data_IF_920816664367
#
_entry.id   IF_920816664367
#
_cell.length_a   1.000
_cell.length_b   1.000
_cell.length_c   1.000
_cell.angle_alpha   90.00
_cell.angle_beta   90.00
_cell.angle_gamma   90.00
#
_symmetry.space_group_name_H-M   'P 1'
#
loop_
_entity.id
_entity.type
_entity.pdbx_description
1 polymer ?
#
# COMPACT_ATOMS: atom_id res chain seq x y z
N UNK A 1 -1.71 21.47 10.05
CA UNK A 1 -1.96 20.26 10.40
C UNK A 1 -2.22 19.06 9.61
N UNK A 2 -1.87 17.84 9.28
CA UNK A 2 -2.52 16.75 8.71
C UNK A 2 -2.73 15.66 9.14
N UNK A 3 -4.19 15.08 8.68
CA UNK A 3 -4.65 13.83 9.03
C UNK A 3 -4.46 12.84 8.75
N UNK A 4 -3.96 11.43 9.25
CA UNK A 4 -3.33 10.24 8.65
C UNK A 4 -4.92 9.48 9.43
N UNK A 5 -5.48 9.19 8.04
CA UNK A 5 -6.84 8.12 8.59
C UNK A 5 -6.24 6.90 8.53
N UNK A 6 -5.99 6.10 9.68
CA UNK A 6 -5.51 4.91 9.18
C UNK A 6 -4.04 4.75 9.55
N UNK A 7 -3.39 5.58 9.92
CA UNK A 7 -1.78 5.44 10.54
C UNK A 7 -1.34 3.96 11.67
N UNK A 8 -2.05 3.76 11.92
CA UNK A 8 -1.98 2.18 12.56
C UNK A 8 -1.65 1.15 11.62
N UNK A 9 -1.74 1.21 10.17
CA UNK A 9 -1.40 0.45 8.72
C UNK A 9 -0.05 -0.12 8.53
N UNK A 10 0.12 -0.37 8.19
CA UNK A 10 1.19 -0.75 7.02
C UNK A 10 1.95 0.40 6.61
N UNK A 11 1.32 0.61 5.85
CA UNK A 11 1.28 2.43 5.21
C UNK A 11 1.49 3.39 5.64
N UNK A 12 0.51 3.23 6.90
CA UNK A 12 0.17 4.89 7.66
C UNK A 12 1.72 4.72 8.52
N UNK A 13 1.35 3.80 8.95
CA UNK A 13 2.70 4.29 9.89
C UNK A 13 4.16 4.92 9.44
N UNK A 14 4.74 4.29 8.36
CA UNK A 14 5.87 4.76 7.45
C UNK A 14 5.21 5.92 6.64
N UNK A 15 3.94 6.38 6.18
CA UNK A 15 3.63 7.67 6.18
C UNK A 15 3.61 8.51 7.48
N UNK A 16 3.52 8.53 8.35
CA UNK A 16 3.51 9.15 9.33
C UNK A 16 4.68 9.49 9.72
N UNK A 17 5.90 8.83 10.00
CA UNK A 17 7.07 9.09 10.24
C UNK A 17 7.39 9.78 8.71
N UNK A 18 7.24 9.83 7.83
CA UNK A 18 7.87 10.57 6.86
C UNK A 18 7.22 12.03 7.24
N UNK A 19 6.00 12.33 7.13
CA UNK A 19 5.54 13.55 7.60
C UNK A 19 6.36 14.04 9.01
N UNK A 20 6.59 13.45 9.76
CA UNK A 20 7.55 13.70 11.02
C UNK A 20 9.08 14.47 10.80
N UNK A 21 9.56 13.24 9.98
CA UNK A 21 11.16 14.12 9.26
C UNK A 21 10.52 14.91 8.80
N UNK A 22 9.77 15.63 7.98
CA UNK A 22 9.56 16.19 7.53
C UNK A 22 9.10 18.25 8.22
N UNK A 23 9.50 17.40 9.46
CA UNK A 23 8.94 18.69 10.36
C UNK A 23 6.79 19.01 10.39
N UNK A 24 6.32 18.11 10.01
CA UNK A 24 5.29 18.37 9.62
C UNK A 24 4.24 18.28 10.78
N UNK A 25 3.11 19.04 11.41
CA UNK A 25 2.30 18.38 12.73
C UNK A 25 1.41 17.93 12.07
N UNK A 26 1.08 16.49 12.55
CA UNK A 26 0.46 15.62 12.10
C UNK A 26 -0.64 15.07 13.37
N UNK A 27 -2.14 14.67 13.20
CA UNK A 27 -2.54 13.68 13.80
C UNK A 27 -2.97 12.55 13.37
N UNK A 28 -2.87 11.71 13.96
CA UNK A 28 -3.36 10.12 13.64
C UNK A 28 -4.28 9.80 13.95
N UNK A 29 -4.80 8.65 13.15
CA UNK A 29 -6.00 7.70 13.56
C UNK A 29 -5.96 6.53 13.39
N UNK A 30 -6.64 5.60 13.92
CA UNK A 30 -6.67 4.06 13.81
C UNK A 30 -7.85 3.34 14.88
N UNK A 31 -7.88 2.30 14.66
CA UNK A 31 -8.55 1.18 15.43
C UNK A 31 -8.06 1.08 16.48
N UNK A 32 -7.26 0.21 16.84
CA UNK A 32 -6.49 -0.41 17.73
C UNK A 32 -5.18 0.87 18.41
N UNK A 33 -5.88 0.82 20.30
CA UNK A 33 -5.05 1.43 20.91
C UNK A 33 -3.64 1.23 20.95
N UNK A 34 -3.27 0.18 20.96
CA UNK A 34 -1.76 -0.66 20.56
C UNK A 34 -0.94 0.34 20.45
N UNK A 35 -1.31 1.42 19.15
CA UNK A 35 -0.68 2.11 18.56
C UNK A 35 -0.56 3.44 19.22
N UNK A 36 -1.12 3.80 20.20
CA UNK A 36 -1.80 5.19 20.74
C UNK A 36 -0.43 5.60 21.48
N UNK A 37 0.25 4.61 22.05
CA UNK A 37 1.19 5.00 23.15
C UNK A 37 2.77 5.32 22.33
N UNK A 38 2.85 4.30 21.56
CA UNK A 38 4.21 4.47 20.19
C UNK A 38 3.80 6.07 19.61
N UNK A 39 3.04 6.49 19.49
CA UNK A 39 2.57 7.61 18.63
C UNK A 39 2.89 9.00 19.81
N UNK A 40 2.00 8.93 20.72
CA UNK A 40 2.48 9.78 21.81
C UNK A 40 3.54 10.28 22.45
N UNK A 41 4.59 8.88 22.57
CA UNK A 41 5.59 9.06 22.77
C UNK A 41 6.71 9.77 22.03
N UNK A 42 6.15 10.10 20.63
CA UNK A 42 7.14 11.08 19.48
C UNK A 42 6.27 12.06 19.58
N UNK A 43 5.16 12.67 20.46
CA UNK A 43 4.90 13.85 20.26
C UNK A 43 3.77 13.77 19.58
N UNK A 44 2.94 12.77 18.81
CA UNK A 44 1.83 13.18 17.83
C UNK A 44 0.54 12.34 18.63
N UNK A 45 -0.55 13.50 18.47
CA UNK A 45 -1.61 12.78 18.50
C UNK A 45 -2.55 11.90 17.94
N UNK A 46 -2.87 10.89 18.86
CA UNK A 46 -3.87 9.28 18.28
C UNK A 46 -5.52 9.39 18.92
N UNK A 47 -5.94 9.21 18.32
CA UNK A 47 -7.43 8.87 18.16
C UNK A 47 -7.92 7.83 17.31
N UNK A 48 -8.56 7.50 18.55
CA UNK A 48 -10.02 6.05 17.83
C UNK A 48 -10.76 7.02 16.98
N UNK A 49 -10.45 6.06 15.77
CA UNK A 49 -11.54 6.51 14.61
C UNK A 49 -11.97 5.10 13.78
N UNK A 50 -13.07 4.80 14.00
CA UNK A 50 -13.78 3.82 12.75
C UNK A 50 -14.71 4.32 11.56
N UNK A 51 -14.43 4.27 10.60
CA UNK A 51 -14.90 4.78 9.69
C UNK A 51 -16.63 4.26 9.36
N UNK A 52 -17.06 3.13 9.86
CA UNK A 52 -18.30 2.86 9.97
C UNK A 52 -19.07 3.75 11.06
N UNK A 53 -18.30 4.34 11.99
CA UNK A 53 -18.98 5.44 12.86
C UNK A 53 -19.32 6.34 12.94
N UNK A 54 -20.44 7.27 12.50
CA UNK A 54 -20.36 8.77 12.19
C UNK A 54 -19.73 9.41 13.89
N UNK A 55 -20.26 9.37 14.58
CA UNK A 55 -19.76 9.88 15.94
C UNK A 55 -18.16 9.71 16.35
N UNK A 56 -17.60 9.03 15.80
CA UNK A 56 -16.32 9.11 15.77
C UNK A 56 -15.55 10.02 15.13
N UNK A 57 -15.83 10.69 14.06
CA UNK A 57 -15.95 11.87 13.05
C UNK A 57 -16.11 13.61 14.23
N UNK A 58 -16.63 12.91 15.05
CA UNK A 58 -16.66 14.24 15.64
C UNK A 58 -15.97 14.88 16.82
N UNK A 59 -14.92 13.82 16.83
CA UNK A 59 -13.82 13.65 17.82
C UNK A 59 -12.72 14.89 17.04
N UNK A 60 -12.38 14.90 15.76
CA UNK A 60 -11.72 15.20 14.53
C UNK A 60 -11.71 16.93 14.72
N UNK A 61 -10.82 17.40 14.77
CA UNK A 61 -10.51 18.87 14.70
C UNK A 61 -11.37 19.70 13.36
N UNK A 62 -11.66 20.79 14.15
CA UNK A 62 -12.66 21.10 12.93
C UNK A 62 -12.17 22.72 11.93
N UNK A 63 -10.68 22.57 12.35
CA UNK A 63 -9.77 24.30 11.92
C UNK A 63 -8.81 23.78 11.74
N UNK A 64 -7.71 24.17 11.47
CA UNK A 64 -5.89 24.37 10.93
C UNK A 64 -5.74 22.70 10.37
N UNK A 65 -6.48 21.92 9.84
CA UNK A 65 -6.34 20.88 9.21
C UNK A 65 -5.59 21.16 7.76
N UNK A 66 -4.73 20.93 7.17
CA UNK A 66 -4.19 21.13 5.57
C UNK A 66 -5.01 20.13 4.41
N UNK A 67 -4.93 19.69 4.93
CA UNK A 67 -5.45 17.57 4.01
C UNK A 67 -5.78 16.54 4.59
N UNK A 68 -6.17 15.56 4.03
CA UNK A 68 -6.38 14.45 4.93
C UNK A 68 -5.61 13.47 4.06
N UNK A 69 -4.82 12.64 4.83
CA UNK A 69 -3.82 11.05 4.00
C UNK A 69 -4.89 10.06 4.34
N UNK A 70 -6.42 9.12 3.44
CA UNK A 70 -7.01 8.30 4.06
C UNK A 70 -6.03 7.39 3.45
N UNK A 71 -5.64 6.30 4.24
CA UNK A 71 -5.16 4.88 4.26
C UNK A 71 -6.44 3.69 4.82
N UNK A 72 -7.09 3.73 6.03
CA UNK A 72 -7.80 3.14 6.20
C UNK A 72 -8.34 2.71 5.20
N UNK A 73 -8.98 1.13 5.66
CA UNK A 73 -9.72 0.07 4.60
C UNK A 73 -9.95 -1.34 5.09
N UNK A 74 -10.49 -1.91 4.42
CA UNK A 74 -10.96 -3.22 4.82
C UNK A 74 -10.19 -3.94 3.17
N UNK A 75 -9.18 -4.78 3.45
CA UNK A 75 -8.16 -5.69 2.17
C UNK A 75 -8.86 -7.02 2.69
N UNK A 76 -8.69 -7.79 1.10
CA UNK A 76 -9.01 -8.93 1.52
C UNK A 76 -7.76 -10.02 2.49
N UNK A 77 -6.59 -9.32 1.67
CA UNK A 77 -5.30 -9.89 2.15
C UNK A 77 -5.14 -9.74 3.85
N UNK A 78 -6.08 -8.94 4.49
CA UNK A 78 -6.13 -8.73 6.36
C UNK A 78 -7.54 -9.38 6.77
N UNK A 79 -8.66 -9.88 5.63
CA UNK A 79 -9.86 -10.66 6.05
C UNK A 79 -9.88 -12.06 6.53
N UNK A 80 -9.81 -12.50 7.29
CA UNK A 80 -10.37 -14.04 7.12
C UNK A 80 -11.25 -14.89 6.38
N UNK A 81 -11.74 -14.36 5.48
CA UNK A 81 -13.39 -14.71 4.79
C UNK A 81 -12.97 -15.67 3.66
N UNK A 82 -13.65 -16.87 4.23
CA UNK A 82 -13.69 -18.07 2.55
C UNK A 82 -14.88 -17.22 2.01
N UNK A 83 -15.03 -16.97 0.47
CA UNK A 83 -16.12 -16.25 -0.29
C UNK A 83 -16.91 -17.61 -0.75
N UNK A 84 -16.23 -18.77 -0.67
CA UNK A 84 -17.07 -20.53 -0.73
C UNK A 84 -18.42 -20.83 0.20
N UNK A 85 -18.26 -20.00 1.66
CA UNK A 85 -19.06 -20.22 2.40
C UNK A 85 -19.28 -18.82 3.14
N UNK A 86 -18.67 -17.89 3.00
CA UNK A 86 -18.73 -16.28 3.60
C UNK A 86 -19.33 -14.94 2.74
N UNK A 87 -19.95 -14.00 2.86
CA UNK A 87 -20.00 -12.86 1.98
C UNK A 87 -19.86 -11.73 2.90
N UNK A 88 -18.91 -11.01 2.45
CA UNK A 88 -18.36 -9.59 2.95
C UNK A 88 -18.41 -8.50 2.14
N UNK A 89 -19.25 -8.81 1.24
CA UNK A 89 -19.61 -7.76 0.00
C UNK A 89 -19.74 -6.34 0.64
N UNK A 90 -21.06 -6.88 1.90
CA UNK A 90 -21.00 -5.19 2.35
C UNK A 90 -20.37 -4.40 2.96
N UNK A 91 -19.53 -5.11 3.75
CA UNK A 91 -18.98 -4.21 4.61
C UNK A 91 -17.19 -3.78 3.93
N UNK A 92 -17.44 -4.37 2.51
CA UNK A 92 -16.11 -3.23 1.78
C UNK A 92 -16.86 -1.95 1.20
N UNK A 93 -18.18 -2.24 1.06
CA UNK A 93 -18.97 -0.99 0.58
C UNK A 93 -18.93 -0.22 1.64
N UNK A 94 -19.37 -0.54 3.00
CA UNK A 94 -19.44 0.23 4.26
C UNK A 94 -18.20 0.74 4.62
N UNK A 95 -17.23 0.12 4.34
CA UNK A 95 -15.67 0.68 4.97
C UNK A 95 -15.22 1.50 3.75
N UNK A 96 -14.71 0.86 2.79
CA UNK A 96 -14.31 1.36 1.84
C UNK A 96 -14.89 2.93 0.87
N UNK A 97 -16.27 2.54 0.77
CA UNK A 97 -16.89 3.58 -0.02
C UNK A 97 -17.95 4.57 0.83
N UNK A 98 -18.63 4.08 2.00
CA UNK A 98 -19.15 4.98 3.11
C UNK A 98 -18.03 5.75 3.70
N UNK A 99 -17.12 4.81 3.81
CA UNK A 99 -16.11 5.64 4.90
C UNK A 99 -15.44 6.87 4.72
N UNK A 100 -15.29 6.21 2.94
CA UNK A 100 -14.97 7.26 2.30
C UNK A 100 -15.65 8.64 2.34
N UNK A 101 -16.55 8.72 2.28
CA UNK A 101 -18.18 9.94 1.92
C UNK A 101 -17.56 10.46 3.05
N UNK A 102 -17.97 9.68 4.54
CA UNK A 102 -17.76 10.19 5.87
C UNK A 102 -16.78 11.30 6.04
N UNK A 103 -15.45 10.74 5.21
CA UNK A 103 -14.15 11.74 5.71
C UNK A 103 -13.98 12.77 4.67
N UNK A 104 -14.50 12.70 3.46
CA UNK A 104 -14.94 13.60 2.49
C UNK A 104 -16.09 14.71 2.81
N UNK A 105 -17.15 14.55 3.40
CA UNK A 105 -18.21 15.42 3.94
C UNK A 105 -17.73 15.91 5.39
N UNK A 106 -16.54 15.13 6.23
CA UNK A 106 -15.92 15.89 7.43
C UNK A 106 -14.89 16.88 6.55
N UNK A 107 -14.06 16.76 5.72
CA UNK A 107 -13.38 17.84 4.95
C UNK A 107 -14.12 19.24 4.53
N UNK A 108 -15.10 18.53 3.71
CA UNK A 108 -16.34 19.30 2.90
C UNK A 108 -16.47 20.64 4.12
N UNK A 109 -17.68 19.76 5.21
CA UNK A 109 -18.03 20.72 6.39
C UNK A 109 -16.93 22.15 7.08
N UNK A 110 -15.65 21.28 6.79
CA UNK A 110 -14.58 21.62 7.60
C UNK A 110 -13.29 23.00 6.75
N UNK A 111 -13.96 23.22 5.57
CA UNK A 111 -13.09 23.62 4.64
C UNK A 111 -11.60 22.93 4.18
N UNK A 112 -11.38 21.59 4.41
CA UNK A 112 -10.29 21.25 4.20
C UNK A 112 -10.40 20.39 2.30
N UNK A 113 -10.09 21.04 1.53
CA UNK A 113 -9.63 20.97 0.34
C UNK A 113 -9.28 20.27 -0.16
N UNK A 114 -8.58 19.18 0.49
CA UNK A 114 -7.92 17.84 -0.15
C UNK A 114 -7.77 16.46 0.66
N UNK A 115 -8.18 15.54 0.09
CA UNK A 115 -8.17 13.82 0.77
C UNK A 115 -7.35 13.14 -0.32
N UNK A 116 -5.81 12.76 -0.18
CA UNK A 116 -5.06 11.82 -0.87
C UNK A 116 -5.57 10.28 0.04
N UNK A 117 -6.18 9.71 -0.90
CA UNK A 117 -6.60 8.05 -0.89
C UNK A 117 -5.77 7.64 -1.65
N UNK A 118 -5.89 5.47 -1.40
CA UNK A 118 -5.47 4.53 -2.04
C UNK A 118 -6.90 4.00 -3.05
N UNK A 119 -6.20 3.92 -4.42
CA UNK A 119 -6.94 2.85 -5.17
C UNK A 119 -6.12 1.61 -5.44
N UNK A 120 -6.55 0.63 -6.13
CA UNK A 120 -6.18 -0.58 -6.48
C UNK A 120 -5.56 -0.97 -7.70
N UNK A 121 -4.75 -1.96 -7.99
CA UNK A 121 -3.74 -1.84 -9.40
C UNK A 121 -4.79 -2.76 -10.17
N UNK A 122 -5.40 -3.59 -9.63
CA UNK A 122 -6.21 -4.61 -9.66
C UNK A 122 -7.21 -4.36 -10.59
N UNK A 123 -7.85 -2.87 -10.30
CA UNK A 123 -9.08 -2.21 -11.18
C UNK A 123 -9.02 -2.74 -12.83
N UNK A 124 -7.35 -2.40 -13.22
CA UNK A 124 -6.71 -2.68 -14.84
C UNK A 124 -6.12 -3.89 -15.35
N UNK A 125 -6.07 -5.24 -14.58
CA UNK A 125 -6.05 -6.15 -14.42
C UNK A 125 -5.67 -6.95 -15.62
N UNK A 126 -7.19 -6.82 -16.74
CA UNK A 126 -6.91 -7.29 -18.10
C UNK A 126 -6.02 -6.50 -19.00
N UNK A 127 -5.59 -5.45 -18.46
CA UNK A 127 -4.46 -4.21 -19.16
C UNK A 127 -2.82 -5.06 -18.66
N UNK A 128 -2.71 -5.80 -17.38
CA UNK A 128 -1.21 -6.07 -17.39
C UNK A 128 -0.81 -6.65 -18.46
N UNK A 129 0.66 -6.24 -18.36
CA UNK A 129 1.86 -6.52 -20.08
C UNK A 129 2.79 -5.96 -18.69
N UNK A 130 4.21 -6.56 -19.21
CA UNK A 130 5.25 -6.40 -19.30
C UNK A 130 5.90 -5.17 -20.51
N UNK A 131 5.45 -5.24 -21.34
CA UNK A 131 5.56 -4.79 -22.75
C UNK A 131 5.38 -3.24 -22.75
N UNK A 132 4.74 -2.77 -22.38
CA UNK A 132 4.43 -1.70 -22.11
C UNK A 132 3.62 -0.92 -20.65
N UNK A 133 3.81 0.10 -20.06
CA UNK A 133 3.42 0.85 -18.87
C UNK A 133 2.13 1.30 -19.29
N UNK A 134 1.47 0.51 -18.06
CA UNK A 134 0.34 1.20 -17.98
C UNK A 134 0.18 2.73 -16.81
N UNK A 135 -0.67 3.27 -18.06
CA UNK A 135 -0.51 5.05 -17.82
C UNK A 135 -2.10 4.89 -16.65
N UNK A 136 -2.67 6.27 -16.25
CA UNK A 136 -3.78 6.29 -15.50
C UNK A 136 -4.76 6.55 -16.35
N UNK A 137 -4.61 6.87 -17.51
CA UNK A 137 -6.02 6.76 -19.03
C UNK A 137 -6.06 5.28 -18.69
N UNK A 138 -5.49 4.09 -18.77
CA UNK A 138 -6.22 3.12 -18.63
C UNK A 138 -7.65 2.41 -18.43
N UNK A 139 -8.60 2.12 -19.03
CA UNK A 139 -9.84 1.96 -18.90
C UNK A 139 -9.81 1.14 -17.48
N UNK A 140 -10.59 1.16 -16.82
CA UNK A 140 -10.88 0.09 -15.50
C UNK A 140 -11.44 -1.00 -16.50
N UNK A 141 -10.69 -2.30 -16.27
CA UNK A 141 -10.79 -3.63 -16.81
C UNK A 141 -10.38 -4.79 -15.71
N UNK A 142 -11.37 -5.63 -14.99
CA UNK A 142 -10.83 -6.41 -14.00
C UNK A 142 -12.20 -7.82 -14.27
N UNK A 143 -11.80 -8.94 -13.25
CA UNK A 143 -12.51 -10.16 -13.32
C UNK A 143 -13.43 -9.50 -11.88
N UNK A 144 -14.71 -10.10 -12.02
CA UNK A 144 -15.89 -9.86 -11.46
C UNK A 144 -15.92 -11.04 -10.88
N UNK A 145 -14.48 -11.74 -10.65
CA UNK A 145 -14.96 -13.03 -9.82
C UNK A 145 -13.80 -13.48 -8.39
N UNK A 146 -13.96 -13.58 -7.43
CA UNK A 146 -12.96 -13.73 -6.55
C UNK A 146 -13.16 -12.99 -5.43
N UNK A 147 -11.95 -13.07 -4.36
CA UNK A 147 -11.76 -12.47 -3.32
C UNK A 147 -11.74 -11.38 -3.05
N UNK A 148 -11.05 -10.24 -4.23
CA UNK A 148 -10.53 -9.29 -4.87
C UNK A 148 -11.60 -8.24 -5.56
N UNK A 149 -13.12 -9.61 -5.96
CA UNK A 149 -13.53 -8.61 -7.14
C UNK A 149 -14.19 -7.32 -5.93
N UNK A 150 -15.45 -7.67 -4.97
CA UNK A 150 -15.62 -6.68 -4.01
C UNK A 150 -14.80 -5.70 -3.58
N UNK A 151 -13.50 -6.22 -3.09
CA UNK A 151 -12.95 -5.16 -3.07
C UNK A 151 -12.48 -4.17 -3.97
N UNK A 152 -12.02 -4.55 -5.68
CA UNK A 152 -11.70 -3.31 -6.24
C UNK A 152 -12.85 -2.67 -6.63
N UNK A 153 -14.18 -3.22 -6.72
CA UNK A 153 -15.67 -2.92 -6.89
C UNK A 153 -15.94 -1.57 -6.02
N UNK A 154 -15.27 -1.75 -4.87
CA UNK A 154 -15.75 -0.88 -3.27
C UNK A 154 -14.18 0.31 -3.62
N UNK A 155 -13.19 0.00 -3.79
CA UNK A 155 -12.44 1.08 -4.17
C UNK A 155 -12.62 1.97 -5.07
N UNK A 156 -13.19 1.47 -6.32
CA UNK A 156 -13.12 2.06 -7.57
C UNK A 156 -14.88 3.16 -7.14
N UNK A 157 -15.89 2.39 -6.56
CA UNK A 157 -16.65 3.44 -6.31
C UNK A 157 -16.41 4.35 -5.29
N UNK A 158 -15.42 3.89 -4.49
CA UNK A 158 -14.66 5.18 -3.51
C UNK A 158 -14.24 6.57 -4.31
N UNK A 159 -13.27 5.99 -5.03
CA UNK A 159 -12.75 7.03 -6.36
C UNK A 159 -13.99 7.99 -6.98
N UNK A 160 -14.71 6.86 -7.77
CA UNK A 160 -15.99 7.78 -8.41
C UNK A 160 -16.85 8.92 -7.53
N UNK A 161 -16.49 8.57 -6.47
CA UNK A 161 -17.17 8.97 -5.12
C UNK A 161 -15.93 10.63 -5.41
N UNK A 162 -14.76 10.65 -4.97
CA UNK A 162 -14.06 11.41 -4.53
C UNK A 162 -13.72 12.51 -6.10
N UNK A 163 -14.02 11.86 -7.35
CA UNK A 163 -14.10 12.47 -8.34
C UNK A 163 -15.31 13.15 -8.26
N UNK A 164 -16.41 12.81 -8.05
CA UNK A 164 -17.62 13.86 -7.57
C UNK A 164 -17.37 15.14 -6.74
N UNK A 165 -16.53 14.66 -5.64
CA UNK A 165 -16.61 15.90 -4.93
C UNK A 165 -15.56 16.86 -5.53
N UNK A 166 -14.50 16.53 -6.33
CA UNK A 166 -13.62 17.48 -7.12
C UNK A 166 -14.81 18.22 -8.05
N UNK A 167 -15.52 17.92 -8.59
CA UNK A 167 -16.28 18.36 -10.09
C UNK A 167 -17.47 19.08 -9.40
N UNK A 168 -18.54 19.02 -7.98
CA UNK A 168 -19.10 19.41 -7.05
C UNK A 168 -19.24 20.16 -6.21
N UNK A 169 -18.24 20.16 -5.55
CA UNK A 169 -17.51 20.74 -4.37
C UNK A 169 -16.17 21.47 -4.45
N UNK A 170 -15.75 21.73 -5.97
CA UNK A 170 -14.19 22.29 -6.18
C UNK A 170 -13.07 21.54 -5.05
N UNK A 171 -13.16 20.30 -4.40
CA UNK A 171 -11.98 19.67 -3.94
C UNK A 171 -11.08 19.19 -4.72
N UNK A 172 -9.48 19.08 -4.14
CA UNK A 172 -8.79 18.48 -5.19
C UNK A 172 -8.22 17.66 -4.48
N UNK A 173 -9.23 16.39 -4.27
CA UNK A 173 -8.76 15.23 -3.95
C UNK A 173 -7.93 13.87 -5.16
N UNK A 174 -7.04 13.51 -4.51
CA UNK A 174 -6.00 12.23 -5.38
C UNK A 174 -6.28 10.91 -4.71
N UNK A 175 -6.01 9.93 -5.77
CA UNK A 175 -5.86 8.59 -5.12
C UNK A 175 -4.76 7.76 -5.65
N UNK A 176 -4.33 7.03 -5.17
CA UNK A 176 -3.11 6.12 -5.78
C UNK A 176 -3.24 5.14 -6.15
N UNK A 177 -3.14 4.77 -7.01
CA UNK A 177 -2.91 3.26 -7.90
C UNK A 177 -1.32 2.87 -7.59
N UNK A 178 -1.27 1.43 -6.50
CA UNK A 178 0.18 1.02 -6.79
C UNK A 178 -0.09 -0.27 -6.90
N UNK A 179 1.62 -0.82 -7.18
CA UNK A 179 1.57 -1.96 -7.29
C UNK A 179 1.47 -3.10 -5.95
N UNK A 180 2.11 -4.01 -5.84
CA UNK A 180 2.71 -4.39 -4.65
C UNK A 180 3.75 -3.70 -4.24
N UNK A 181 3.17 -3.28 -2.28
CA UNK A 181 4.42 -2.57 -2.24
C UNK A 181 5.15 -3.47 -0.89
N UNK A 182 6.31 -2.96 -0.65
CA UNK A 182 7.58 -3.69 -0.54
C UNK A 182 7.94 -2.83 0.70
N UNK A 183 8.30 -3.71 2.00
CA UNK A 183 8.57 -2.64 3.44
C UNK A 183 8.54 -3.82 4.41
N UNK A 184 8.98 -2.91 5.32
CA UNK A 184 8.71 -3.66 7.05
C UNK A 184 7.57 -3.56 7.96
N UNK A 185 6.67 -4.74 7.67
CA UNK A 185 5.14 -4.66 8.32
C UNK A 185 4.46 -6.18 8.58
N UNK A 186 3.17 -5.83 8.75
CA UNK A 186 2.55 -7.27 8.98
C UNK A 186 2.60 -8.42 7.73
N UNK A 187 2.95 -7.88 6.69
CA UNK A 187 2.57 -8.40 5.19
C UNK A 187 3.37 -9.39 4.72
N UNK A 188 3.95 -10.17 6.08
CA UNK A 188 4.89 -11.51 5.62
C UNK A 188 3.78 -12.71 5.40
N UNK A 189 2.75 -12.78 6.37
CA UNK A 189 1.40 -13.64 5.68
C UNK A 189 0.20 -13.12 5.40
N UNK A 190 -0.45 -13.50 4.54
CA UNK A 190 -2.13 -12.66 4.50
C UNK A 190 -2.73 -14.19 3.75
N UNK A 191 -4.13 -13.22 4.27
CA UNK A 191 -5.21 -14.40 3.78
C UNK A 191 -5.62 -14.52 1.97
N UNK A 192 -5.77 -15.73 1.58
CA UNK A 192 -6.15 -16.37 0.50
C UNK A 192 -7.49 -17.40 0.94
N UNK A 193 -8.46 -17.26 0.32
CA UNK A 193 -9.81 -17.98 0.73
C UNK A 193 -9.73 -18.31 2.23
N UNK A 194 -9.68 -17.66 3.47
CA UNK A 194 -9.90 -17.43 4.62
C UNK A 194 -8.47 -18.14 5.70
N UNK A 195 -7.65 -18.64 4.86
CA UNK A 195 -6.08 -19.66 5.20
C UNK A 195 -5.02 -18.50 5.26
N UNK A 196 -4.50 -18.46 6.60
CA UNK A 196 -3.38 -17.67 6.74
C UNK A 196 -2.13 -18.15 5.83
N UNK A 197 -1.42 -17.58 4.58
CA UNK A 197 -0.31 -18.35 3.78
C UNK A 197 1.15 -17.06 4.20
N UNK A 198 1.97 -17.62 4.37
CA UNK A 198 3.06 -16.60 3.59
C UNK A 198 3.23 -16.45 2.27
N UNK A 199 3.81 -14.76 2.47
CA UNK A 199 3.86 -14.46 1.03
C UNK A 199 5.20 -14.92 0.38
N UNK A 200 5.08 -14.80 -0.97
CA UNK A 200 6.18 -15.02 -1.81
C UNK A 200 7.56 -14.58 -1.41
N UNK A 201 7.59 -13.24 -1.16
CA UNK A 201 8.78 -12.30 -0.69
C UNK A 201 9.28 -13.23 1.00
N UNK A 202 7.97 -13.44 1.42
CA UNK A 202 8.42 -13.55 2.95
C UNK A 202 9.04 -14.85 2.39
N UNK A 203 8.31 -15.96 1.92
CA UNK A 203 9.33 -17.33 2.10
C UNK A 203 10.89 -17.31 1.17
N UNK A 204 10.94 -16.29 0.49
CA UNK A 204 11.93 -16.18 0.04
C UNK A 204 13.12 -15.71 1.11
N UNK A 205 12.83 -14.51 1.25
CA UNK A 205 13.77 -14.12 2.46
C UNK A 205 14.54 -14.98 3.69
N UNK A 206 13.20 -15.91 4.21
CA UNK A 206 13.55 -16.99 5.03
C UNK A 206 14.19 -18.15 4.42
N UNK A 207 13.81 -18.55 3.16
CA UNK A 207 14.91 -19.20 2.82
C UNK A 207 16.50 -18.95 2.74
N UNK A 208 16.47 -17.82 2.33
CA UNK A 208 17.75 -17.12 2.44
C UNK A 208 18.58 -16.59 3.32
N UNK A 209 17.46 -16.45 4.72
CA UNK A 209 18.14 -16.37 5.82
C UNK A 209 18.68 -17.79 6.41
N UNK A 210 18.30 -18.92 5.92
CA UNK A 210 18.30 -20.27 6.44
C UNK A 210 19.70 -21.10 5.71
N UNK A 211 19.94 -20.49 3.83
CA UNK A 211 20.88 -20.67 3.30
C UNK A 211 20.00 -22.15 2.49
N UNK A 212 18.67 -22.07 2.74
CA UNK A 212 17.63 -23.14 1.68
C UNK A 212 17.93 -22.78 0.57
N UNK A 213 17.54 -23.50 -0.65
CA UNK A 213 17.68 -23.30 -1.87
C UNK A 213 16.42 -22.24 -2.01
N UNK A 214 15.96 -21.42 -3.06
CA UNK A 214 15.22 -20.67 -3.44
C UNK A 214 14.36 -21.44 -4.52
N UNK A 215 13.24 -21.94 -4.59
CA UNK A 215 12.32 -22.52 -5.92
C UNK A 215 11.74 -21.59 -6.78
N UNK A 216 12.06 -21.22 -7.88
CA UNK A 216 11.20 -21.00 -9.08
C UNK A 216 10.83 -21.62 -9.72
N UNK A 217 8.94 -21.81 -9.80
CA UNK A 217 8.52 -22.39 -10.61
C UNK A 217 7.67 -21.24 -11.57
N UNK A 218 7.70 -22.48 -12.69
CA UNK A 218 7.37 -21.74 -13.83
C UNK A 218 8.25 -20.97 -14.62
N UNK A 219 7.87 -19.89 -15.44
CA UNK A 219 8.61 -18.99 -16.00
C UNK A 219 9.05 -17.69 -14.99
N UNK A 220 10.84 -18.12 -15.13
CA UNK A 220 11.35 -17.29 -14.18
C UNK A 220 11.61 -15.45 -14.58
N UNK A 221 11.09 -15.29 -16.17
CA UNK A 221 11.23 -14.07 -16.76
C UNK A 221 9.92 -13.14 -16.36
N UNK A 222 8.82 -13.99 -15.73
CA UNK A 222 8.13 -12.37 -15.57
C UNK A 222 8.11 -12.27 -14.68
N UNK A 223 7.91 -10.60 -14.76
CA UNK A 223 8.06 -9.06 -14.42
C UNK A 223 7.55 -8.58 -13.72
N UNK A 224 7.53 -8.07 -12.31
CA UNK A 224 6.37 -7.37 -11.78
C UNK A 224 7.15 -5.82 -11.30
N UNK A 225 6.59 -5.19 -11.32
CA UNK A 225 6.49 -3.78 -10.99
C UNK A 225 6.10 -3.64 -9.49
N UNK A 226 6.79 -3.55 -8.54
CA UNK A 226 6.64 -3.20 -7.20
C UNK A 226 7.36 -1.79 -6.57
N UNK A 227 6.42 -1.19 -5.58
CA UNK A 227 7.28 0.16 -5.02
C UNK A 227 7.83 -0.67 -3.42
N UNK A 228 8.62 0.61 -3.34
CA UNK A 228 8.92 0.27 -1.72
C UNK A 228 7.94 1.46 -0.78
N UNK A 229 7.41 1.01 0.49
CA UNK A 229 6.44 2.07 1.21
C UNK A 229 7.12 3.24 1.66
N UNK A 230 8.85 3.13 1.60
CA UNK A 230 9.35 4.83 2.11
C UNK A 230 8.26 5.50 0.45
N UNK A 231 8.93 5.16 0.03
CA UNK A 231 8.77 5.93 -1.50
C UNK A 231 6.99 5.94 -1.66
N UNK A 232 6.18 5.06 -1.15
CA UNK A 232 4.83 5.55 -1.14
C UNK A 232 4.75 6.45 0.09
N UNK A 233 5.66 6.59 1.18
CA UNK A 233 5.07 7.53 2.08
C UNK A 233 5.40 8.91 1.38
N UNK A 234 7.00 9.07 0.89
CA UNK A 234 7.13 10.19 0.37
C UNK A 234 6.19 10.91 -0.71
N UNK A 235 6.02 10.20 -1.80
CA UNK A 235 4.61 10.19 -2.98
C UNK A 235 3.35 11.14 -2.07
N UNK A 236 3.12 10.45 -0.80
CA UNK A 236 1.61 11.13 -0.01
C UNK A 236 2.20 12.28 0.44
N UNK A 237 3.12 12.64 0.73
CA UNK A 237 4.13 14.01 1.36
C UNK A 237 4.03 14.79 0.29
N UNK A 238 4.91 14.69 -0.52
CA UNK A 238 5.15 15.30 -2.38
C UNK A 238 3.35 15.61 -3.05
N UNK A 239 2.66 14.97 -2.82
CA UNK A 239 1.75 14.93 -3.34
C UNK A 239 0.49 15.46 -2.37
N UNK A 240 0.48 15.76 -1.07
CA UNK A 240 -0.45 16.67 -0.41
C UNK A 240 -0.20 17.95 -0.65
N UNK A 241 1.34 18.43 -0.78
CA UNK A 241 1.77 20.14 -0.88
C UNK A 241 2.08 20.28 -2.47
N UNK A 242 1.43 19.57 -3.35
CA UNK A 242 1.67 20.37 -4.38
C UNK A 242 0.41 20.57 -5.14
N UNK A 243 0.07 21.71 -5.24
CA UNK A 243 -1.67 22.60 -5.65
C UNK A 243 -1.75 21.93 -7.15
N UNK A 244 -1.20 21.12 -8.05
CA UNK A 244 -1.18 20.06 -9.11
C UNK A 244 -2.25 18.76 -9.29
N UNK A 245 -2.08 18.13 -7.41
CA UNK A 245 -2.28 17.31 -7.22
C UNK A 245 -3.76 16.83 -7.35
N UNK A 246 -3.87 16.27 -7.95
CA UNK A 246 -5.64 16.05 -8.34
C UNK A 246 -6.20 14.64 -9.10
N UNK A 247 -6.84 13.60 -8.68
CA UNK A 247 -7.35 12.29 -9.35
C UNK A 247 -6.41 11.24 -9.17
N UNK A 248 -6.38 10.49 -9.96
CA UNK A 248 -5.48 9.04 -10.45
C UNK A 248 -4.34 9.02 -10.49
N UNK A 249 -3.26 8.65 -9.74
CA UNK A 249 -2.01 8.39 -10.07
C UNK A 249 -1.00 7.21 -9.71
N UNK A 250 -0.78 6.51 -10.72
CA UNK A 250 0.17 5.51 -10.43
C UNK A 250 1.36 5.75 -9.61
N UNK A 251 1.65 4.55 -8.59
CA UNK A 251 2.66 5.23 -7.57
C UNK A 251 3.30 3.48 -7.88
N UNK A 252 4.82 4.20 -8.41
CA UNK A 252 5.39 2.28 -8.63
C UNK A 252 7.20 2.93 -8.83
N UNK A 253 7.61 2.18 -8.99
CA UNK A 253 9.27 1.98 -9.51
C UNK A 253 9.64 2.51 -10.10
N UNK A 254 8.37 2.52 -11.44
CA UNK A 254 8.84 2.46 -13.09
C UNK A 254 9.59 1.15 -13.35
N UNK A 255 9.51 0.31 -13.11
CA UNK A 255 10.76 -0.78 -13.54
C UNK A 255 9.98 -2.17 -12.91
N UNK A 256 10.32 -3.22 -13.58
CA UNK A 256 9.70 -4.49 -14.06
C UNK A 256 10.88 -5.21 -13.09
N UNK A 257 10.89 -5.97 -12.22
CA UNK A 257 11.91 -6.78 -11.43
C UNK A 257 11.23 -8.70 -11.95
N UNK A 258 12.43 -9.17 -12.98
CA UNK A 258 11.97 -10.75 -12.63
C UNK A 258 11.96 -11.35 -11.54
N UNK A 259 10.93 -12.39 -11.48
CA UNK A 259 10.82 -13.21 -10.39
C UNK A 259 12.76 -14.10 -10.25
N UNK A 260 13.35 -14.27 -11.33
CA UNK A 260 14.73 -14.53 -11.65
C UNK A 260 15.55 -13.45 -10.07
N UNK A 261 15.33 -12.20 -11.13
CA UNK A 261 16.19 -11.12 -10.23
C UNK A 261 16.01 -11.37 -8.78
N UNK A 262 14.82 -11.26 -8.32
CA UNK A 262 14.41 -10.83 -6.98
C UNK A 262 14.83 -12.15 -6.35
N UNK A 263 14.75 -13.77 -6.65
CA UNK A 263 15.37 -14.66 -6.18
C UNK A 263 16.63 -14.15 -5.56
N UNK A 264 17.51 -13.87 -6.88
CA UNK A 264 19.25 -13.54 -6.95
C UNK A 264 19.09 -12.29 -6.03
N UNK A 265 18.36 -11.19 -5.90
CA UNK A 265 19.05 -10.05 -4.84
C UNK A 265 18.35 -10.26 -3.51
N UNK A 266 17.49 -11.20 -3.55
CA UNK A 266 16.91 -11.97 -1.61
C UNK A 266 17.83 -12.72 -1.48
N UNK A 267 18.66 -13.60 -2.44
CA UNK A 267 19.51 -14.71 -1.64
C UNK A 267 20.95 -14.29 -1.42
N UNK A 268 21.23 -12.75 -1.96
CA UNK A 268 22.50 -11.89 -1.69
C UNK A 268 22.46 -11.01 -0.35
N UNK A 269 21.31 -10.61 -0.20
CA UNK A 269 20.90 -9.68 0.84
C UNK A 269 20.69 -10.39 2.12
N UNK A 270 19.88 -11.19 2.28
CA UNK A 270 19.53 -11.73 3.20
C UNK A 270 20.42 -13.17 3.61
N UNK A 271 21.64 -13.01 3.28
CA UNK A 271 22.46 -14.35 3.38
C UNK A 271 22.62 -14.21 4.42
N UNK A 272 23.14 -15.51 5.51
CA UNK A 272 24.03 -14.66 6.66
C UNK A 272 25.18 -14.78 6.57
N UNK A 273 25.89 -15.57 5.49
CA UNK A 273 27.50 -15.62 5.09
C UNK A 273 27.38 -15.73 3.58
N UNK A 274 28.83 -15.02 3.24
CA UNK A 274 28.73 -15.52 1.75
C UNK A 274 28.56 -16.94 1.31
N UNK A 275 29.06 -18.42 2.30
CA UNK A 275 29.00 -19.41 2.25
C UNK A 275 27.94 -19.99 2.24
N UNK A 276 27.27 -19.64 3.06
CA UNK A 276 25.52 -19.93 3.15
C UNK A 276 24.46 -18.79 2.31
N UNK A 277 25.29 -18.43 0.96
CA UNK A 277 24.23 -18.37 0.27
C UNK A 277 23.59 -19.09 -0.50
N UNK A 278 21.56 -18.93 -0.43
CA UNK A 278 20.67 -19.99 -1.21
C UNK A 278 21.40 -20.03 -2.73
N UNK A 279 21.26 -21.12 -3.26
CA UNK A 279 21.20 -21.11 -4.81
C UNK A 279 19.41 -21.11 -5.07
N UNK A 280 19.68 -20.64 -6.80
CA UNK A 280 18.49 -20.90 -6.84
C UNK A 280 18.29 -21.99 -8.17
N UNK A 281 17.13 -22.47 -7.54
CA UNK A 281 16.49 -23.52 -8.45
C UNK A 281 15.15 -23.30 -9.35
N UNK A 282 15.51 -23.77 -10.83
CA UNK A 282 14.57 -23.71 -11.18
C UNK A 282 13.61 -25.11 -11.45
N UNK A 283 12.23 -24.67 -11.76
CA UNK A 283 11.20 -25.72 -12.26
C UNK A 283 10.30 -24.89 -12.82
N UNK A 284 10.53 -24.84 -14.32
CA UNK A 284 9.66 -24.40 -15.18
C UNK A 284 8.39 -25.45 -15.13
N UNK A 285 8.12 -27.05 -15.34
CA UNK A 285 7.73 -27.92 -15.75
C UNK A 285 6.41 -27.61 -14.25
N UNK A 286 6.36 -26.81 -13.53
CA UNK A 286 5.51 -26.16 -12.44
C UNK A 286 4.71 -24.93 -12.50
N UNK A 287 3.42 -25.43 -13.06
CA UNK A 287 2.95 -23.91 -13.29
C UNK A 287 3.06 -23.01 -12.00
N UNK A 288 2.74 -21.51 -12.33
CA UNK A 288 2.87 -20.32 -11.65
C UNK A 288 2.04 -19.34 -12.17
N UNK A 289 1.26 -18.78 -11.17
CA UNK A 289 0.57 -17.81 -11.61
C UNK A 289 0.74 -16.19 -11.77
N UNK A 290 2.31 -16.24 -11.30
CA UNK A 290 2.56 -14.60 -11.13
C UNK A 290 2.15 -13.67 -12.62
N UNK A 291 1.80 -13.02 -12.34
CA UNK A 291 1.07 -11.91 -13.36
C UNK A 291 2.64 -11.12 -13.95
N UNK A 292 2.16 -10.33 -14.78
CA UNK A 292 3.64 -9.44 -15.21
C UNK A 292 2.96 -8.37 -15.89
N UNK A 293 3.18 -7.07 -15.47
CA UNK A 293 2.92 -5.79 -15.06
C UNK A 293 3.94 -4.62 -14.90
N UNK A 294 3.91 -3.67 -15.68
CA UNK A 294 4.51 -2.17 -15.35
C UNK A 294 3.56 -1.04 -15.49
N UNK A 295 4.03 0.12 -14.77
CA UNK A 295 3.32 1.01 -14.51
C UNK A 295 4.38 2.25 -14.89
N UNK A 296 3.57 3.18 -15.73
CA UNK A 296 3.90 4.48 -15.39
C UNK A 296 4.16 5.41 -14.26
N UNK A 297 4.92 6.17 -14.34
CA UNK A 297 4.76 7.20 -13.00
C UNK A 297 4.63 8.36 -13.27
N UNK A 298 5.07 8.85 -14.79
CA UNK A 298 5.25 9.82 -15.49
C UNK A 298 4.19 11.26 -15.25
N UNK A 299 2.94 11.05 -14.85
CA UNK A 299 1.95 11.89 -13.98
C UNK A 299 2.74 12.18 -12.83
N UNK A 300 2.85 11.39 -12.03
CA UNK A 300 3.19 11.96 -10.74
C UNK A 300 4.94 12.81 -10.38
N UNK A 301 5.26 12.16 -11.47
CA UNK A 301 6.90 12.79 -11.47
C UNK A 301 6.32 14.47 -12.03
N UNK A 302 5.62 14.74 -12.83
CA UNK A 302 4.96 16.02 -13.81
C UNK A 302 4.37 16.79 -12.82
N UNK A 303 2.96 16.11 -11.99
CA UNK A 303 2.76 16.97 -11.33
C UNK A 303 3.16 16.94 -9.68
N UNK A 304 4.07 16.50 -8.97
CA UNK A 304 4.15 16.47 -7.72
C UNK A 304 6.01 16.26 -7.36
N UNK A 305 6.70 16.10 -8.88
CA UNK A 305 8.11 15.74 -8.66
C UNK A 305 8.30 14.28 -8.30
N UNK A 306 7.53 13.59 -7.84
CA UNK A 306 8.11 11.69 -7.65
C UNK A 306 8.68 11.41 -8.40
N UNK A 307 9.77 10.98 -7.61
CA UNK A 307 10.95 10.16 -8.07
C UNK A 307 11.32 8.91 -7.59
N UNK A 308 10.98 8.15 -7.31
CA UNK A 308 11.58 6.79 -6.31
C UNK A 308 13.06 6.50 -6.11
N UNK A 309 13.39 7.05 -4.36
CA UNK A 309 14.58 6.77 -4.19
C UNK A 309 15.41 5.30 -3.75
N UNK A 310 14.05 4.71 -3.84
CA UNK A 310 14.40 2.72 -3.78
C UNK A 310 14.22 2.42 -4.63
N UNK A 311 14.16 3.20 -6.27
CA UNK A 311 13.71 2.52 -7.72
C UNK A 311 14.11 1.31 -7.78
N UNK A 312 15.48 0.78 -7.33
CA UNK A 312 16.56 -0.24 -7.61
C UNK A 312 15.86 -1.69 -6.47
N UNK A 313 15.59 -2.44 -6.84
CA UNK A 313 15.20 -3.81 -6.09
C UNK A 313 16.53 -4.26 -5.01
N UNK A 314 17.51 -3.88 -5.42
CA UNK A 314 18.64 -4.29 -4.93
C UNK A 314 18.69 -3.40 -3.55
N UNK A 315 18.63 -1.93 -3.96
CA UNK A 315 18.88 -1.15 -3.01
C UNK A 315 17.15 -1.13 -1.73
N UNK A 316 15.61 -1.13 -1.83
CA UNK A 316 15.36 -1.39 -1.40
C UNK A 316 15.50 -3.18 -0.86
N UNK A 317 16.10 -3.96 -1.24
CA UNK A 317 16.31 -4.96 0.11
C UNK A 317 17.25 -4.37 1.16
N UNK A 318 18.02 -4.18 0.63
CA UNK A 318 19.53 -3.61 1.68
C UNK A 318 18.63 -2.55 2.90
N UNK A 319 17.68 -1.69 2.48
CA UNK A 319 16.92 -0.33 3.37
C UNK A 319 16.14 -1.73 4.61
N UNK A 320 14.86 -2.51 3.34
CA UNK A 320 14.21 -3.00 4.29
C UNK A 320 15.27 -4.43 5.19
N UNK A 321 15.91 -4.86 4.87
CA UNK A 321 17.08 -5.69 5.66
C UNK A 321 17.59 -5.02 7.16
N UNK A 322 17.94 -3.78 6.68
CA UNK A 322 18.63 -2.51 7.56
C UNK A 322 17.16 -2.77 8.46
N UNK A 323 16.05 -1.89 8.38
CA UNK A 323 15.08 -1.92 9.24
C UNK A 323 15.14 -3.21 10.07
N UNK A 324 14.45 -4.17 9.36
CA UNK A 324 14.29 -5.62 10.14
C UNK A 324 15.83 -5.93 11.56
N UNK A 325 16.95 -5.68 11.15
CA UNK A 325 18.03 -6.34 11.78
C UNK A 325 17.81 -4.86 12.74
N UNK A 326 17.47 -3.37 12.95
CA UNK A 326 17.47 -2.71 13.38
C UNK A 326 15.89 -2.90 14.36
N UNK A 327 15.03 -3.82 14.41
CA UNK A 327 13.90 -4.35 14.56
C UNK A 327 12.92 -2.85 14.46
N UNK A 328 12.63 -2.28 13.63
CA UNK A 328 12.34 -1.07 13.42
C UNK A 328 10.78 -1.69 12.84
N UNK A 329 10.05 -1.23 14.18
CA UNK A 329 8.25 -0.95 14.10
C UNK A 329 8.08 -2.26 14.59
N UNK A 330 9.02 -3.02 15.03
CA UNK A 330 8.69 -4.68 15.98
C UNK A 330 7.88 -4.61 16.37
N UNK A 331 7.90 -3.41 17.23
CA UNK A 331 6.54 -3.78 18.81
C UNK A 331 5.30 -3.47 18.01
N UNK A 332 5.37 -3.31 17.29
CA UNK A 332 4.62 -2.45 16.45
C UNK A 332 3.50 -3.78 15.31
N UNK A 333 4.16 -4.40 14.56
CA UNK A 333 3.64 -5.28 13.71
C UNK A 333 4.06 -6.61 13.60
N UNK A 334 4.97 -6.97 14.86
CA UNK A 334 5.49 -8.43 15.19
C UNK A 334 6.27 -9.45 13.84
N UNK A 335 6.55 -8.79 13.45
CA UNK A 335 7.61 -9.34 11.80
C UNK A 335 8.69 -10.63 12.31
N UNK A 336 9.04 -11.75 11.35
CA UNK A 336 9.65 -12.41 11.35
C UNK A 336 11.07 -12.00 11.41
N UNK A 337 11.70 -11.91 12.41
CA UNK A 337 13.25 -11.27 12.08
C UNK A 337 14.58 -12.47 11.67
#
# INVERSE_FOLDING_TARGET
>A
MYIIIGGSSFIGVHTAEEFLTQGCEILVTGRNNKYREYYEERGVSYLNLDLSRDEDFQQLPQHGVDGVILLAGLLPANAPVNLDIDENAADYFEINTKGTIRVLEYCRKNNINRVISTSSYADVRNAWSADRAITEEEPRSFVYRGDHAVYVMSKNAACDVMEYYNQQHGMKNAWFRFPPVYGVGPHGSLFINGKLVKSGLQIFMDKARKGEDITIFGDKNLSRDVVYVKDVAHAFYLAIKSSQTQGLYNMTSGRGVTLQKQAEVIAEVFAQSRERKSKIVYKPEVPNNTPSYLFSMEKAKRDFGFVPQFGNFKDMMFDMKQDIDQRKYYELFHYEV
#
